data_IF_992211248923
#
_entry.id   IF_992211248923
#
_cell.length_a   1.000
_cell.length_b   1.000
_cell.length_c   1.000
_cell.angle_alpha   90.00
_cell.angle_beta   90.00
_cell.angle_gamma   90.00
#
_symmetry.space_group_name_H-M   'P 1'
#
loop_
_entity.id
_entity.type
_entity.pdbx_description
1 polymer ?
#
# COMPACT_ATOMS: atom_id res chain seq x y z
N UNK A 1 -28.43 -20.61 -11.13
CA UNK A 1 -26.69 -21.14 -10.65
C UNK A 1 -26.78 -20.16 -9.65
N UNK A 2 -27.39 -19.37 -9.31
CA UNK A 2 -27.77 -18.43 -7.87
C UNK A 2 -27.71 -19.05 -6.63
N UNK A 3 -27.78 -20.84 -6.79
CA UNK A 3 -27.87 -21.43 -5.59
C UNK A 3 -26.81 -21.72 -4.49
N UNK A 4 -25.40 -21.27 -5.29
CA UNK A 4 -24.46 -21.90 -4.10
C UNK A 4 -23.29 -21.18 -3.90
N UNK A 5 -23.13 -19.52 -4.93
CA UNK A 5 -22.32 -18.51 -4.61
C UNK A 5 -22.43 -18.24 -5.87
N UNK A 6 -22.11 -16.33 -5.82
CA UNK A 6 -21.93 -15.57 -6.79
C UNK A 6 -20.72 -15.39 -7.96
N UNK A 7 -20.03 -16.36 -7.36
CA UNK A 7 -18.83 -16.36 -8.06
C UNK A 7 -18.19 -17.40 -8.71
N UNK A 8 -17.09 -17.25 -9.70
CA UNK A 8 -16.57 -18.01 -10.37
C UNK A 8 -15.52 -18.93 -9.80
N UNK A 9 -14.98 -20.48 -10.35
CA UNK A 9 -13.99 -21.06 -9.77
C UNK A 9 -12.62 -20.63 -9.36
N UNK A 10 -12.44 -20.08 -10.14
CA UNK A 10 -11.16 -18.55 -10.17
C UNK A 10 -10.91 -17.37 -9.25
N UNK A 11 -12.39 -17.03 -9.42
CA UNK A 11 -12.06 -15.74 -8.55
C UNK A 11 -12.36 -16.11 -7.03
N UNK A 12 -12.68 -17.14 -6.42
CA UNK A 12 -12.89 -18.33 -5.57
C UNK A 12 -11.24 -18.61 -5.17
N UNK A 13 -10.86 -19.03 -5.85
CA UNK A 13 -9.53 -19.67 -5.99
C UNK A 13 -8.73 -18.15 -5.63
N UNK A 14 -8.89 -17.64 -6.42
CA UNK A 14 -7.93 -15.88 -5.95
C UNK A 14 -8.21 -15.42 -4.36
N UNK A 15 -8.98 -15.30 -3.94
CA UNK A 15 -9.69 -14.76 -2.41
C UNK A 15 -9.38 -16.21 -1.62
N UNK A 16 -9.73 -17.68 -1.88
CA UNK A 16 -8.89 -18.60 -1.07
C UNK A 16 -7.51 -18.83 -0.71
N UNK A 17 -6.57 -18.35 -1.51
CA UNK A 17 -5.38 -18.17 -1.37
C UNK A 17 -4.58 -16.65 -1.17
N UNK A 18 -5.77 -15.88 -0.86
CA UNK A 18 -5.26 -14.43 -0.39
C UNK A 18 -4.51 -13.53 -1.17
N UNK A 19 -4.70 -13.77 -2.63
CA UNK A 19 -3.92 -12.54 -3.46
C UNK A 19 -4.58 -11.32 -3.23
N UNK A 20 -4.06 -10.40 -3.22
CA UNK A 20 -3.95 -9.12 -3.63
C UNK A 20 -4.66 -9.07 -4.98
N UNK A 21 -5.94 -9.04 -4.82
CA UNK A 21 -6.90 -8.87 -6.48
C UNK A 21 -7.32 -7.59 -6.50
N UNK A 22 -7.51 -6.95 -7.49
CA UNK A 22 -8.55 -5.55 -7.71
C UNK A 22 -9.17 -5.69 -8.46
N UNK A 23 -10.58 -6.14 -8.38
CA UNK A 23 -11.67 -6.81 -9.25
C UNK A 23 -12.01 -5.60 -9.65
N UNK A 24 -11.87 -5.33 -11.43
CA UNK A 24 -12.69 -4.27 -12.28
C UNK A 24 -14.52 -4.06 -12.49
N UNK A 25 -14.75 -5.01 -11.75
CA UNK A 25 -16.15 -5.28 -11.43
C UNK A 25 -16.83 -4.91 -10.00
N UNK A 26 -16.11 -4.73 -9.24
CA UNK A 26 -16.40 -4.70 -7.68
C UNK A 26 -17.31 -2.77 -7.68
N UNK A 27 -18.46 -3.30 -7.16
CA UNK A 27 -19.42 -2.01 -7.29
C UNK A 27 -19.11 -1.59 -5.31
N UNK A 28 -17.68 -0.72 -5.33
CA UNK A 28 -17.89 0.08 -3.92
C UNK A 28 -19.23 0.45 -3.61
N UNK A 29 -19.69 -0.15 -2.46
CA UNK A 29 -20.51 0.81 -1.98
C UNK A 29 -20.68 1.92 -1.10
N UNK A 30 -19.49 2.06 -0.39
CA UNK A 30 -19.19 2.79 0.29
C UNK A 30 -18.07 4.12 -0.27
N UNK A 31 -18.29 5.44 -0.34
CA UNK A 31 -17.22 6.63 -1.29
C UNK A 31 -16.07 6.77 0.21
N UNK A 32 -15.07 5.92 -0.09
CA UNK A 32 -14.05 6.12 0.95
C UNK A 32 -13.17 7.45 0.09
N UNK A 33 -12.03 7.97 0.98
CA UNK A 33 -11.48 9.03 0.38
C UNK A 33 -10.17 8.33 0.75
N UNK A 34 -8.70 8.63 -0.11
CA UNK A 34 -7.86 8.31 -0.54
C UNK A 34 -7.02 8.05 1.03
N UNK A 35 -7.41 9.71 1.55
CA UNK A 35 -6.46 9.42 3.09
C UNK A 35 -7.31 8.29 4.00
N UNK A 36 -8.17 7.91 4.06
CA UNK A 36 -8.67 6.70 4.88
C UNK A 36 -8.44 5.29 4.39
N UNK A 37 -7.75 5.44 3.50
CA UNK A 37 -7.19 3.90 2.46
C UNK A 37 -5.41 4.01 2.81
N UNK A 38 -4.86 5.04 2.81
CA UNK A 38 -3.26 5.68 2.62
C UNK A 38 -2.88 5.37 3.89
N UNK A 39 -1.39 4.78 3.80
CA UNK A 39 -0.43 4.85 5.16
C UNK A 39 0.60 5.61 4.86
N UNK A 40 0.88 6.27 5.82
CA UNK A 40 0.68 6.21 7.67
C UNK A 40 -0.42 7.03 7.50
N UNK A 41 -1.05 6.37 8.40
CA UNK A 41 -2.61 7.12 9.48
C UNK A 41 -2.28 8.08 10.43
N UNK A 42 -2.96 8.91 11.21
CA UNK A 42 -2.63 9.82 12.19
C UNK A 42 -1.80 8.97 13.39
N UNK A 43 -2.33 7.47 13.38
CA UNK A 43 -1.99 7.13 14.60
C UNK A 43 -0.31 6.10 14.29
N UNK A 44 0.25 6.14 12.75
CA UNK A 44 1.24 5.35 12.80
C UNK A 44 2.43 6.45 12.86
N UNK A 45 3.73 5.62 12.23
CA UNK A 45 4.65 6.16 12.24
C UNK A 45 4.84 7.31 10.74
N UNK A 46 5.51 7.80 10.72
CA UNK A 46 5.38 9.16 9.81
C UNK A 46 6.33 8.43 8.25
N UNK A 47 5.54 8.78 7.11
CA UNK A 47 6.01 8.05 5.94
C UNK A 47 7.67 8.37 5.85
N UNK A 48 7.81 7.09 5.36
CA UNK A 48 9.58 6.85 5.31
C UNK A 48 10.08 7.26 3.80
N UNK A 49 10.93 8.40 3.86
CA UNK A 49 11.43 9.11 3.04
C UNK A 49 12.86 9.92 2.49
N UNK A 50 13.22 9.26 1.60
CA UNK A 50 14.62 9.76 1.19
C UNK A 50 14.80 11.28 0.53
N UNK A 51 15.46 11.94 0.96
CA UNK A 51 15.72 13.04 0.47
C UNK A 51 16.42 13.35 -0.65
N UNK A 52 16.39 14.33 -1.39
CA UNK A 52 16.69 13.94 -3.10
C UNK A 52 18.49 14.26 -2.58
N UNK A 53 19.02 15.37 -1.43
CA UNK A 53 20.80 15.48 -1.69
C UNK A 53 20.56 14.72 0.42
N UNK A 54 21.98 15.17 0.65
CA UNK A 54 22.55 14.75 2.13
C UNK A 54 22.49 13.51 2.33
N UNK A 55 21.87 12.19 1.64
CA UNK A 55 21.65 10.83 2.19
C UNK A 55 22.82 10.24 1.73
N UNK A 56 23.82 9.58 2.90
CA UNK A 56 24.57 8.56 2.36
C UNK A 56 24.12 6.98 1.71
N UNK A 57 24.96 6.48 1.06
CA UNK A 57 24.60 4.94 0.88
C UNK A 57 24.10 4.34 2.13
N UNK A 58 25.12 4.48 2.84
CA UNK A 58 24.73 3.69 4.25
C UNK A 58 23.30 4.13 4.68
N UNK A 59 23.20 5.14 4.77
CA UNK A 59 21.40 5.70 5.42
C UNK A 59 20.40 5.15 4.62
N UNK A 60 20.51 4.58 3.49
CA UNK A 60 19.80 4.32 2.49
C UNK A 60 19.75 3.18 2.62
N UNK A 61 20.54 2.24 3.38
CA UNK A 61 20.79 0.77 2.94
C UNK A 61 20.13 0.56 4.49
N UNK A 62 20.49 1.09 5.37
CA UNK A 62 19.60 1.05 6.77
C UNK A 62 18.30 0.68 6.60
N UNK A 63 17.66 2.40 6.10
CA UNK A 63 15.89 2.11 5.80
C UNK A 63 15.83 1.35 5.19
N UNK A 64 16.47 0.45 4.27
CA UNK A 64 16.35 -0.92 3.38
C UNK A 64 15.79 -1.93 4.26
N UNK A 65 16.60 -2.13 4.97
CA UNK A 65 16.91 -3.00 6.05
C UNK A 65 16.42 -3.08 7.15
N UNK A 66 15.72 -2.05 7.58
CA UNK A 66 14.73 -2.14 8.78
C UNK A 66 13.04 -1.73 8.18
N UNK A 67 12.93 -1.98 6.90
CA UNK A 67 12.02 -1.27 6.42
C UNK A 67 11.29 -2.60 5.59
N UNK A 68 10.08 -2.77 5.45
CA UNK A 68 9.80 -4.11 4.12
C UNK A 68 9.08 -3.20 3.06
N UNK A 69 9.32 -1.99 2.80
CA UNK A 69 8.43 -1.20 1.54
C UNK A 69 9.63 -1.79 0.44
N UNK A 70 8.66 -1.73 -0.56
CA UNK A 70 9.64 -1.96 -2.11
C UNK A 70 9.97 -0.66 -2.39
N UNK A 71 9.31 0.79 -1.92
CA UNK A 71 9.36 2.03 -2.72
C UNK A 71 9.05 3.20 -1.66
N UNK A 72 9.93 3.66 -1.85
CA UNK A 72 10.17 5.42 -0.71
C UNK A 72 10.06 6.47 -1.68
N UNK A 73 9.32 7.98 -1.34
CA UNK A 73 8.81 9.13 -2.06
C UNK A 73 10.64 9.73 -2.15
N UNK A 74 10.72 10.43 -2.92
CA UNK A 74 12.32 11.24 -2.96
C UNK A 74 11.63 12.73 -3.04
N UNK A 75 11.80 13.42 -1.66
CA UNK A 75 11.47 14.82 -1.27
C UNK A 75 12.60 15.49 -1.02
N UNK A 76 12.59 17.04 -1.40
CA UNK A 76 13.57 17.86 -1.38
C UNK A 76 14.20 18.35 0.08
N UNK A 77 13.23 18.30 1.06
CA UNK A 77 13.52 18.16 2.49
C UNK A 77 12.23 17.63 3.33
N UNK A 78 12.76 17.26 4.74
CA UNK A 78 11.72 16.53 5.36
C UNK A 78 10.52 17.80 6.10
N UNK A 79 11.13 18.81 5.73
CA UNK A 79 10.29 20.19 6.61
C UNK A 79 9.05 20.32 6.48
N UNK A 80 8.65 20.09 4.64
CA UNK A 80 6.99 20.04 4.47
C UNK A 80 6.14 19.23 4.78
N UNK A 81 7.10 18.21 6.01
CA UNK A 81 6.19 16.37 6.22
C UNK A 81 5.23 16.54 7.56
#
# INVERSE_FOLDING_TARGET
ADALGREGIYDAHIRLNGYPFLEAKEEFAHKTLAMDVMKPRRNDPLLTVLTQDSMTVEDVETIISETTYSGFPVVVSRESQ
#
